data_IF_325483391065
#
_entry.id   IF_325483391065
#
_cell.length_a   1.000
_cell.length_b   1.000
_cell.length_c   1.000
_cell.angle_alpha   90.00
_cell.angle_beta   90.00
_cell.angle_gamma   90.00
#
_symmetry.space_group_name_H-M   'P 1'
#
loop_
_entity.id
_entity.type
_entity.pdbx_description
1 polymer ?
#
# COMPACT_ATOMS: atom_id res chain seq x y z
N UNK A 1 -20.65 -9.52 -38.42
CA UNK A 1 -19.70 -9.94 -37.46
C UNK A 1 -18.47 -9.10 -36.96
N UNK A 2 -18.11 -8.02 -37.92
CA UNK A 2 -16.79 -7.32 -36.99
C UNK A 2 -17.28 -6.91 -35.91
N UNK A 3 -18.85 -5.96 -35.25
CA UNK A 3 -19.12 -5.41 -34.55
C UNK A 3 -19.48 -6.63 -33.50
N UNK A 4 -19.97 -7.41 -33.31
CA UNK A 4 -20.68 -8.63 -32.66
C UNK A 4 -19.32 -8.96 -31.77
N UNK A 5 -17.85 -8.92 -32.48
CA UNK A 5 -17.00 -9.18 -32.08
C UNK A 5 -15.99 -8.40 -31.31
N UNK A 6 -16.41 -7.12 -31.57
CA UNK A 6 -15.69 -5.95 -30.76
C UNK A 6 -16.65 -5.77 -29.42
N UNK A 7 -18.14 -6.59 -29.54
CA UNK A 7 -18.80 -6.08 -28.16
C UNK A 7 -18.65 -7.47 -27.32
N UNK A 8 -18.25 -8.75 -27.87
CA UNK A 8 -17.53 -9.61 -27.12
C UNK A 8 -15.92 -9.35 -26.05
N UNK A 9 -15.44 -8.99 -27.32
CA UNK A 9 -13.98 -8.69 -26.74
C UNK A 9 -13.94 -7.32 -25.77
N UNK A 10 -14.69 -6.24 -26.17
CA UNK A 10 -15.59 -5.02 -24.85
C UNK A 10 -15.70 -5.79 -23.36
N UNK A 11 -17.39 -7.02 -23.68
CA UNK A 11 -17.60 -7.73 -22.19
C UNK A 11 -16.41 -8.11 -21.99
N UNK A 12 -16.00 -9.26 -22.29
CA UNK A 12 -14.74 -9.86 -21.67
C UNK A 12 -13.30 -8.71 -21.34
N UNK A 13 -12.98 -8.26 -21.67
CA UNK A 13 -12.18 -7.03 -21.24
C UNK A 13 -12.76 -6.17 -19.72
N UNK A 14 -13.79 -6.37 -19.75
CA UNK A 14 -14.64 -5.20 -18.63
C UNK A 14 -14.78 -6.33 -17.16
N UNK A 15 -14.90 -7.74 -18.13
CA UNK A 15 -14.94 -8.50 -17.14
C UNK A 15 -13.72 -8.96 -15.87
N UNK A 16 -12.57 -8.97 -16.78
CA UNK A 16 -10.93 -9.34 -16.64
C UNK A 16 -10.31 -7.47 -15.60
N UNK A 17 -11.04 -6.79 -16.14
CA UNK A 17 -10.92 -5.06 -15.42
C UNK A 17 -11.74 -5.30 -13.84
N UNK A 18 -12.99 -5.74 -14.21
CA UNK A 18 -13.62 -5.79 -12.56
C UNK A 18 -12.54 -6.89 -11.26
N UNK A 19 -12.55 -7.86 -12.29
CA UNK A 19 -11.63 -9.25 -11.38
C UNK A 19 -10.45 -8.70 -10.80
N UNK A 20 -9.78 -7.82 -11.76
CA UNK A 20 -8.14 -7.18 -11.33
C UNK A 20 -8.50 -6.34 -9.81
N UNK A 21 -9.66 -5.05 -9.75
CA UNK A 21 -10.00 -4.80 -9.05
C UNK A 21 -10.51 -5.05 -7.66
N UNK A 22 -11.43 -6.38 -7.66
CA UNK A 22 -11.17 -7.36 -6.13
C UNK A 22 -9.98 -8.00 -6.01
N UNK A 23 -9.18 -8.04 -6.89
CA UNK A 23 -8.05 -8.71 -6.66
C UNK A 23 -6.52 -7.46 -5.52
N UNK A 24 -6.80 -6.80 -6.40
CA UNK A 24 -6.18 -4.87 -5.70
C UNK A 24 -6.92 -5.40 -3.97
N UNK A 25 -8.28 -4.59 -3.98
CA UNK A 25 -9.10 -4.64 -2.87
C UNK A 25 -8.49 -5.85 -1.55
N UNK A 26 -8.61 -7.17 -1.90
CA UNK A 26 -8.31 -8.28 -1.34
C UNK A 26 -6.98 -8.24 -1.07
N UNK A 27 -5.86 -7.65 -1.54
CA UNK A 27 -4.23 -7.84 -1.03
C UNK A 27 -4.42 -6.30 -0.29
N UNK A 28 -5.49 -5.17 -0.37
CA UNK A 28 -4.87 -4.11 0.25
C UNK A 28 -5.92 -4.51 1.77
N UNK A 29 -6.56 -5.54 1.49
CA UNK A 29 -7.63 -5.69 2.99
C UNK A 29 -6.85 -6.37 3.57
N UNK A 30 -5.63 -7.07 3.16
CA UNK A 30 -4.53 -7.92 4.28
C UNK A 30 -3.32 -7.23 4.74
N UNK A 31 -3.46 -6.59 3.76
CA UNK A 31 -1.61 -5.47 3.86
C UNK A 31 -1.68 -4.41 4.85
N UNK A 32 -3.51 -3.88 4.84
CA UNK A 32 -3.10 -2.55 5.65
C UNK A 32 -3.50 -2.81 7.09
N UNK A 33 -4.13 -4.18 7.01
CA UNK A 33 -4.65 -4.43 8.80
C UNK A 33 -3.34 -4.49 9.61
N UNK A 34 -2.03 -4.75 8.84
CA UNK A 34 -1.29 -4.99 9.55
C UNK A 34 -1.14 -4.53 10.94
N UNK A 35 -1.50 -2.87 10.96
CA UNK A 35 -1.03 -2.25 12.19
C UNK A 35 -1.87 -2.62 13.30
N UNK A 36 -2.76 -3.30 13.18
CA UNK A 36 -3.84 -3.56 14.24
C UNK A 36 -3.38 -4.70 14.78
N UNK A 37 -2.87 -5.55 13.57
CA UNK A 37 -2.70 -6.65 14.80
C UNK A 37 -0.87 -6.66 15.45
N UNK A 38 -0.24 -5.69 14.73
CA UNK A 38 1.03 -5.42 15.69
C UNK A 38 1.00 -6.22 17.07
N UNK A 39 0.28 -4.51 18.21
CA UNK A 39 -0.06 -4.94 19.07
C UNK A 39 -0.41 -6.01 20.17
N UNK A 40 -1.07 -6.53 19.30
CA UNK A 40 -1.49 -8.00 19.70
C UNK A 40 -0.25 -9.14 19.33
N UNK A 41 0.44 -8.91 18.77
CA UNK A 41 1.89 -9.36 18.16
C UNK A 41 3.01 -9.28 19.53
N UNK A 42 2.78 -8.12 19.94
CA UNK A 42 3.95 -7.55 20.88
C UNK A 42 3.06 -8.34 21.97
N UNK A 43 2.37 -8.41 22.65
CA UNK A 43 1.82 -9.32 23.77
C UNK A 43 1.77 -10.34 23.92
N UNK A 44 1.24 -11.01 22.75
CA UNK A 44 1.42 -12.44 22.53
C UNK A 44 2.89 -13.33 22.67
N UNK A 45 3.96 -12.24 21.79
CA UNK A 45 5.24 -13.25 21.37
C UNK A 45 6.10 -11.99 22.55
N UNK A 46 6.11 -11.16 23.19
CA UNK A 46 6.69 -10.45 24.26
C UNK A 46 7.95 -9.80 23.59
N UNK A 47 7.31 -9.05 22.12
CA UNK A 47 8.61 -8.53 21.30
C UNK A 47 8.61 -7.11 21.43
N UNK A 48 9.91 -7.02 21.07
CA UNK A 48 10.20 -5.50 21.51
C UNK A 48 9.39 -4.70 20.05
N UNK A 49 9.08 -3.13 20.01
CA UNK A 49 8.57 -2.25 18.81
C UNK A 49 9.17 -2.89 17.61
N UNK A 50 10.76 -2.66 17.38
CA UNK A 50 11.73 -3.20 16.24
C UNK A 50 11.14 -4.23 15.75
N UNK A 51 11.11 -5.48 16.67
CA UNK A 51 10.68 -7.10 15.84
C UNK A 51 9.17 -6.95 15.43
N UNK A 52 8.11 -6.11 16.08
CA UNK A 52 7.30 -6.25 15.65
C UNK A 52 6.82 -5.57 14.51
N UNK A 53 7.66 -4.37 14.05
CA UNK A 53 7.44 -3.95 12.97
C UNK A 53 8.15 -4.76 11.76
N UNK A 54 8.96 -6.10 11.94
CA UNK A 54 9.23 -7.09 11.23
C UNK A 54 7.84 -7.45 10.62
N UNK A 55 6.19 -7.91 10.58
CA UNK A 55 5.61 -7.69 10.54
C UNK A 55 5.08 -6.86 9.22
N UNK A 56 5.27 -5.94 9.58
CA UNK A 56 4.84 -4.72 8.03
C UNK A 56 6.33 -4.85 7.26
N UNK A 57 7.37 -4.85 7.25
CA UNK A 57 8.63 -4.67 6.51
C UNK A 57 8.63 -5.89 5.30
N UNK A 58 8.74 -7.12 6.02
CA UNK A 58 8.54 -8.37 5.95
C UNK A 58 7.87 -8.56 4.22
N UNK A 59 6.88 -8.75 4.27
CA UNK A 59 6.15 -8.71 2.81
C UNK A 59 6.55 -7.01 2.33
N UNK A 60 6.49 -5.97 2.70
CA UNK A 60 7.22 -5.25 1.36
C UNK A 60 8.77 -5.45 0.51
N UNK A 61 9.20 -5.40 1.35
CA UNK A 61 10.71 -5.84 1.50
C UNK A 61 10.61 -7.44 0.07
N UNK A 62 9.87 -8.42 0.30
CA UNK A 62 9.52 -9.20 -0.42
C UNK A 62 8.80 -9.08 -1.69
N UNK A 63 7.72 -7.74 -1.75
CA UNK A 63 7.24 -7.34 -2.67
C UNK A 63 8.27 -6.81 -3.43
N UNK A 64 8.86 -5.86 -2.99
CA UNK A 64 9.51 -5.75 -3.87
C UNK A 64 10.98 -6.25 -4.50
N UNK A 65 11.45 -7.44 -3.95
CA UNK A 65 12.15 -8.20 -4.20
C UNK A 65 11.84 -9.08 -5.52
N UNK A 66 10.76 -9.50 -5.04
CA UNK A 66 9.81 -10.26 -6.24
C UNK A 66 9.47 -9.82 -7.21
N UNK A 67 9.08 -7.85 -6.98
CA UNK A 67 8.97 -7.25 -8.53
C UNK A 67 10.43 -7.18 -9.51
N UNK A 68 11.37 -7.15 -8.57
CA UNK A 68 12.85 -7.30 -9.40
C UNK A 68 12.86 -8.44 -9.55
N UNK A 69 12.93 -9.31 -9.25
CA UNK A 69 13.40 -10.68 -9.74
C UNK A 69 13.05 -11.69 -10.81
N UNK A 70 11.39 -11.24 -10.32
CA UNK A 70 10.41 -12.05 -10.85
C UNK A 70 9.49 -11.58 -11.61
N UNK A 71 9.43 -9.86 -12.14
CA UNK A 71 8.62 -9.59 -13.21
C UNK A 71 8.86 -10.47 -14.81
N UNK A 72 9.82 -10.82 -15.09
CA UNK A 72 10.30 -11.37 -15.78
C UNK A 72 8.98 -12.61 -16.26
N UNK A 73 8.75 -12.96 -15.38
CA UNK A 73 7.27 -14.27 -15.20
C UNK A 73 6.56 -13.45 -16.27
N UNK A 74 6.02 -12.23 -15.69
CA UNK A 74 4.36 -12.09 -16.64
C UNK A 74 4.58 -11.76 -18.16
N UNK A 75 6.46 -11.82 -19.19
CA UNK A 75 6.85 -12.01 -19.98
C UNK A 75 6.82 -13.20 -20.86
N UNK A 76 7.47 -13.93 -19.54
CA UNK A 76 7.64 -15.71 -20.20
C UNK A 76 6.23 -16.39 -20.22
N UNK A 77 5.90 -16.73 -18.83
CA UNK A 77 4.70 -17.43 -18.85
C UNK A 77 3.28 -16.66 -19.33
N UNK A 78 3.51 -15.53 -19.76
CA UNK A 78 1.68 -14.53 -20.12
C UNK A 78 1.11 -14.21 -18.40
N UNK A 79 0.74 -13.16 -18.61
CA UNK A 79 -0.41 -12.24 -17.86
C UNK A 79 -1.07 -13.39 -17.04
N UNK A 80 -1.88 -14.19 -17.50
CA UNK A 80 -3.13 -14.95 -16.65
C UNK A 80 -2.50 -16.44 -15.50
N UNK A 81 -0.88 -16.67 -16.15
CA UNK A 81 -0.87 -17.88 -15.88
C UNK A 81 0.12 -16.90 -14.59
N UNK A 82 0.84 -15.73 -14.43
CA UNK A 82 1.57 -15.83 -13.35
C UNK A 82 0.53 -14.30 -12.48
N UNK A 83 -0.54 -14.22 -12.78
CA UNK A 83 -1.86 -13.53 -11.89
C UNK A 83 -2.37 -15.23 -11.05
N UNK A 84 -2.43 -16.18 -11.79
CA UNK A 84 -2.91 -17.37 -11.03
C UNK A 84 -1.91 -17.90 -10.37
N UNK A 85 -0.61 -18.26 -10.25
CA UNK A 85 0.53 -18.37 -9.83
C UNK A 85 0.47 -17.15 -8.23
N UNK A 86 0.67 -15.79 -8.69
CA UNK A 86 0.36 -15.04 -7.50
C UNK A 86 -0.49 -15.46 -6.37
N UNK A 87 -1.98 -15.59 -6.94
CA UNK A 87 -3.30 -15.25 -5.84
C UNK A 87 -2.75 -17.53 -5.62
N UNK A 88 -2.51 -18.32 -6.02
CA UNK A 88 -2.68 -19.76 -5.59
C UNK A 88 -1.41 -19.64 -4.42
N UNK A 89 -0.40 -18.62 -4.58
CA UNK A 89 0.95 -18.71 -3.56
C UNK A 89 -0.21 -17.65 -2.61
N UNK A 90 -0.67 -16.84 -2.78
CA UNK A 90 -1.45 -15.72 -1.53
C UNK A 90 -2.12 -16.70 -0.95
N UNK A 91 -3.09 -17.06 -1.28
CA UNK A 91 -4.23 -18.18 -0.61
C UNK A 91 -3.70 -19.47 0.14
N UNK A 92 -2.79 -20.17 -0.74
CA UNK A 92 -1.68 -20.91 0.52
C UNK A 92 -1.32 -20.41 1.34
N UNK A 93 -0.41 -19.39 1.68
CA UNK A 93 -0.03 -19.04 2.75
C UNK A 93 -0.94 -18.15 3.58
N UNK A 94 -2.07 -17.66 2.99
CA UNK A 94 -3.02 -17.23 3.82
C UNK A 94 -4.15 -18.04 4.78
N UNK A 95 -4.38 -19.39 4.18
CA UNK A 95 -4.38 -20.68 4.68
C UNK A 95 -3.69 -21.02 6.20
N UNK A 96 -2.41 -21.39 5.60
CA UNK A 96 -1.38 -21.48 6.68
C UNK A 96 -1.05 -20.60 7.90
N UNK A 97 -1.61 -19.16 7.64
CA UNK A 97 -2.04 -18.55 9.27
C UNK A 97 -2.74 -18.85 10.32
N UNK A 98 -3.47 -19.41 9.83
CA UNK A 98 -4.15 -20.43 10.89
C UNK A 98 -4.09 -21.75 11.70
N UNK A 99 -2.70 -22.14 11.07
CA UNK A 99 -1.77 -23.29 11.84
C UNK A 99 -0.71 -22.99 12.54
N UNK A 100 -0.23 -21.30 12.08
CA UNK A 100 1.00 -21.12 12.96
C UNK A 100 0.83 -20.63 14.34
N UNK A 101 2.02 -20.50 15.52
CA UNK A 101 1.42 -20.45 16.76
C UNK A 101 3.06 -19.40 17.03
N UNK A 102 3.65 -19.50 15.95
CA UNK A 102 5.27 -18.86 16.39
C UNK A 102 5.09 -17.38 15.48
N UNK A 103 6.02 -16.48 16.35
CA UNK A 103 6.35 -15.33 15.46
C UNK A 103 7.17 -15.24 13.55
N UNK A 104 8.30 -16.13 14.22
CA UNK A 104 8.84 -16.30 12.69
C UNK A 104 7.99 -16.84 11.49
N UNK A 105 7.30 -18.22 12.33
CA UNK A 105 6.34 -18.90 11.57
C UNK A 105 5.73 -17.99 10.37
N UNK A 106 5.01 -16.82 11.67
CA UNK A 106 4.17 -15.78 10.52
C UNK A 106 5.19 -14.35 9.74
N UNK A 107 6.57 -14.40 9.58
CA UNK A 107 7.46 -13.88 9.32
C UNK A 107 7.54 -14.77 7.87
N UNK A 108 7.51 -16.16 8.01
CA UNK A 108 8.11 -16.77 6.53
C UNK A 108 7.02 -16.52 5.95
N UNK A 109 5.27 -17.06 6.38
CA UNK A 109 4.42 -16.54 5.97
C UNK A 109 4.31 -15.21 4.89
N UNK A 110 4.13 -14.28 5.71
CA UNK A 110 4.54 -13.03 5.50
C UNK A 110 5.58 -12.26 4.33
N UNK A 111 6.71 -13.58 4.34
CA UNK A 111 7.71 -13.23 3.20
C UNK A 111 7.12 -13.94 1.94
N UNK A 112 6.16 -15.05 2.03
CA UNK A 112 5.59 -15.67 1.26
C UNK A 112 4.43 -14.62 0.58
N UNK A 113 3.48 -14.44 1.30
CA UNK A 113 2.79 -13.03 0.94
C UNK A 113 3.60 -11.89 0.08
N UNK A 114 4.24 -11.61 0.52
CA UNK A 114 5.16 -10.75 -0.39
C UNK A 114 5.48 -11.19 -1.66
N UNK A 115 5.91 -12.15 -1.91
CA UNK A 115 6.35 -13.06 -3.24
C UNK A 115 5.23 -12.88 -4.18
N UNK A 116 3.79 -13.58 -3.44
CA UNK A 116 3.02 -13.99 -3.91
C UNK A 116 2.09 -12.80 -4.74
N UNK A 117 1.88 -11.05 -3.77
CA UNK A 117 1.84 -10.37 -3.91
C UNK A 117 2.27 -9.33 -5.17
N UNK A 118 4.10 -9.32 -5.16
CA UNK A 118 5.11 -9.07 -5.77
C UNK A 118 4.78 -9.41 -7.86
N UNK A 119 4.51 -10.59 -7.59
CA UNK A 119 4.33 -11.66 -8.75
C UNK A 119 2.68 -11.44 -9.45
N UNK A 120 1.95 -11.02 -8.55
CA UNK A 120 0.82 -11.33 -8.81
C UNK A 120 0.75 -9.60 -9.54
N UNK A 121 1.27 -8.54 -8.77
CA UNK A 121 1.63 -7.63 -9.29
C UNK A 121 1.71 -6.77 -10.68
N UNK A 122 3.42 -8.01 -10.78
CA UNK A 122 3.85 -8.10 -12.05
C UNK A 122 2.55 -8.02 -13.57
N UNK A 123 1.89 -9.50 -13.00
CA UNK A 123 1.16 -9.81 -13.94
C UNK A 123 -0.31 -8.83 -14.48
N UNK A 124 -0.52 -8.31 -13.11
CA UNK A 124 -1.96 -7.59 -13.23
C UNK A 124 -1.68 -6.22 -13.99
N UNK A 125 -0.56 -5.38 -13.53
CA UNK A 125 -0.09 -4.16 -14.21
C UNK A 125 0.43 -4.19 -15.47
N UNK A 126 1.06 -5.18 -15.93
CA UNK A 126 1.05 -5.51 -17.56
C UNK A 126 -0.28 -5.57 -18.07
N UNK A 127 -1.04 -6.50 -17.55
CA UNK A 127 -2.88 -7.01 -17.90
C UNK A 127 -3.30 -5.61 -18.27
N UNK A 128 -3.23 -4.66 -17.39
CA UNK A 128 -4.01 -3.38 -17.12
C UNK A 128 -3.46 -2.44 -18.72
N UNK A 129 -2.30 -2.69 -18.80
CA UNK A 129 -1.06 -2.44 -20.05
C UNK A 129 -1.85 -2.89 -21.03
N UNK A 130 -1.80 -3.98 -21.24
CA UNK A 130 -2.27 -4.48 -22.65
C UNK A 130 -3.94 -3.95 -22.92
N UNK A 131 -4.83 -4.39 -21.80
CA UNK A 131 -6.12 -4.19 -22.31
C UNK A 131 -6.46 -2.24 -22.69
N UNK A 132 -5.42 -2.05 -22.25
CA UNK A 132 -5.51 -0.13 -22.28
C UNK A 132 -5.67 0.18 -23.45
N UNK A 133 -6.51 0.89 -24.30
CA UNK A 133 -6.39 1.25 -25.75
C UNK A 133 -5.55 2.64 -26.08
N UNK A 134 -5.49 3.54 -25.22
CA UNK A 134 -4.68 4.79 -24.69
C UNK A 134 -4.63 5.12 -23.70
N UNK A 135 -3.54 6.25 -23.23
CA UNK A 135 -3.55 6.67 -21.87
C UNK A 135 -4.51 6.94 -21.27
N UNK A 136 -5.37 7.51 -21.87
CA UNK A 136 -6.63 8.29 -20.93
C UNK A 136 -7.35 6.71 -20.42
N UNK A 137 -7.53 5.44 -21.11
CA UNK A 137 -8.36 4.58 -20.28
C UNK A 137 -7.32 3.94 -19.70
N UNK A 138 -5.99 3.88 -19.62
CA UNK A 138 -4.88 3.87 -18.49
C UNK A 138 -5.07 4.18 -17.11
N UNK A 139 -4.95 5.09 -17.59
CA UNK A 139 -5.01 6.15 -16.35
C UNK A 139 -6.26 5.92 -15.20
N UNK A 140 -7.38 5.98 -16.34
CA UNK A 140 -8.35 5.70 -15.68
C UNK A 140 -8.52 4.27 -15.37
N UNK A 141 -8.79 3.19 -15.43
CA UNK A 141 -8.20 2.20 -15.01
C UNK A 141 -7.55 1.93 -13.78
N UNK A 142 -6.46 2.44 -13.79
CA UNK A 142 -5.41 2.68 -12.78
C UNK A 142 -5.71 3.79 -11.44
N UNK A 143 -6.65 4.34 -11.85
CA UNK A 143 -7.42 4.85 -10.75
C UNK A 143 -8.37 4.55 -10.20
N UNK A 144 -9.22 3.30 -10.64
CA UNK A 144 -10.27 2.54 -10.28
C UNK A 144 -9.58 1.43 -9.53
N UNK A 145 -8.74 0.71 -10.03
CA UNK A 145 -7.79 -0.24 -8.99
C UNK A 145 -7.36 0.36 -7.90
N UNK A 146 -6.88 1.50 -7.66
CA UNK A 146 -6.44 2.29 -6.18
C UNK A 146 -7.11 2.69 -5.41
N UNK A 147 -8.50 3.16 -6.38
CA UNK A 147 -10.13 3.36 -5.71
C UNK A 147 -10.34 1.75 -4.95
N UNK A 148 -10.11 0.46 -5.65
CA UNK A 148 -10.43 -0.53 -4.95
C UNK A 148 -9.27 -0.62 -3.80
N UNK A 149 -8.10 -0.74 -3.93
CA UNK A 149 -7.09 -0.92 -3.16
C UNK A 149 -7.48 -0.14 -1.89
N UNK A 150 -7.64 1.33 -2.24
CA UNK A 150 -8.15 2.38 -0.75
C UNK A 150 -9.44 1.75 -0.12
N UNK A 151 -10.34 0.96 -0.55
CA UNK A 151 -11.45 0.39 0.06
C UNK A 151 -11.03 -1.12 0.54
N UNK A 152 -10.22 -1.44 0.22
CA UNK A 152 -9.43 -2.74 0.88
C UNK A 152 -8.82 -2.56 1.94
N UNK A 153 -7.92 -1.14 1.97
CA UNK A 153 -7.35 -0.71 2.93
C UNK A 153 -8.15 -0.33 4.36
N UNK A 154 -9.24 0.29 4.10
CA UNK A 154 -10.19 0.53 5.12
C UNK A 154 -11.09 -0.52 5.51
N UNK A 155 -11.28 -1.35 4.73
CA UNK A 155 -12.00 -3.03 5.03
C UNK A 155 -11.20 -3.92 5.78
N UNK A 156 -10.12 -3.89 5.56
CA UNK A 156 -9.09 -4.98 6.65
C UNK A 156 -8.84 -4.59 8.28
N UNK A 157 -8.29 -3.39 7.96
CA UNK A 157 -8.74 -2.86 9.77
C UNK A 157 -9.73 -2.92 10.36
N UNK A 158 -10.75 -2.84 9.94
CA UNK A 158 -12.12 -2.44 10.20
C UNK A 158 -12.40 -3.70 10.73
N UNK A 159 -12.24 -4.92 10.06
CA UNK A 159 -12.17 -6.46 10.07
C UNK A 159 -11.86 -7.13 11.56
N UNK A 160 -10.05 -6.71 11.79
CA UNK A 160 -9.59 -7.04 12.49
C UNK A 160 -9.84 -6.45 13.66
N UNK A 161 -10.12 -4.72 13.68
CA UNK A 161 -10.62 -4.41 14.69
C UNK A 161 -12.11 -4.95 15.73
N UNK A 162 -13.19 -5.50 14.72
CA UNK A 162 -14.00 -5.92 15.48
C UNK A 162 -13.86 -7.50 15.59
N UNK A 163 -12.54 -8.38 15.26
CA UNK A 163 -12.51 -9.53 15.19
C UNK A 163 -11.68 -9.48 16.89
N UNK A 164 -11.06 -8.46 17.32
CA UNK A 164 -10.26 -8.40 18.27
C UNK A 164 -11.41 -7.99 19.67
N UNK A 165 -11.90 -6.70 18.92
CA UNK A 165 -13.03 -6.46 20.13
C UNK A 165 -14.09 -7.99 20.63
N UNK A 166 -14.22 -8.38 19.79
CA UNK A 166 -14.95 -9.71 20.03
C UNK A 166 -14.39 -11.15 20.36
N UNK A 167 -13.17 -10.82 20.93
CA UNK A 167 -12.20 -12.05 21.67
C UNK A 167 -11.91 -12.71 20.60
N UNK A 168 -11.82 -12.80 18.87
CA UNK A 168 -11.96 -13.85 17.59
C UNK A 168 -10.33 -13.33 17.76
N UNK A 169 -9.51 -14.32 16.84
CA UNK A 169 -8.28 -14.31 16.19
C UNK A 169 -8.44 -13.41 15.38
N UNK A 170 -7.47 -12.34 15.08
CA UNK A 170 -7.14 -12.24 13.96
C UNK A 170 -6.76 -13.12 12.50
N UNK A 171 -6.29 -13.95 12.78
CA UNK A 171 -5.82 -15.12 11.83
C UNK A 171 -6.94 -15.24 10.79
N UNK A 172 -8.54 -14.98 10.98
CA UNK A 172 -9.81 -15.38 10.44
C UNK A 172 -9.59 -14.59 9.61
N UNK A 173 -9.42 -13.20 9.59
CA UNK A 173 -8.83 -12.15 8.47
C UNK A 173 -8.16 -13.06 7.41
N UNK A 174 -6.82 -13.54 7.77
CA UNK A 174 -6.12 -14.38 6.53
C UNK A 174 -7.11 -15.28 6.00
N UNK A 175 -7.92 -16.05 6.32
CA UNK A 175 -8.67 -17.50 6.36
C UNK A 175 -9.39 -16.76 5.63
N UNK A 176 -10.28 -16.23 5.57
CA UNK A 176 -11.47 -15.45 4.89
C UNK A 176 -11.02 -14.88 3.93
N UNK A 177 -9.73 -13.88 3.70
CA UNK A 177 -8.80 -13.59 2.03
C UNK A 177 -8.96 -14.37 1.41
N UNK A 178 -7.74 -15.46 2.20
CA UNK A 178 -7.77 -17.01 2.00
C UNK A 178 -8.78 -17.70 0.70
N UNK A 179 -10.02 -17.61 1.20
CA UNK A 179 -11.74 -18.60 0.77
C UNK A 179 -11.80 -17.53 -0.56
N UNK A 180 -11.84 -16.05 -0.10
CA UNK A 180 -11.83 -14.95 -0.98
C UNK A 180 -10.86 -15.18 -2.14
N UNK A 181 -9.64 -15.23 -2.37
CA UNK A 181 -8.73 -15.27 -3.26
C UNK A 181 -8.52 -16.47 -4.13
N UNK A 182 -9.55 -17.55 -3.88
CA UNK A 182 -9.43 -19.21 -4.29
C UNK A 182 -10.77 -18.50 -5.52
N UNK A 183 -11.61 -18.11 -5.11
CA UNK A 183 -12.87 -17.81 -5.42
C UNK A 183 -12.67 -16.81 -6.62
N UNK A 184 -11.35 -15.68 -6.77
CA UNK A 184 -11.19 -15.03 -7.78
C UNK A 184 -10.25 -15.54 -8.46
N UNK A 185 -9.32 -16.49 -8.45
CA UNK A 185 -8.16 -17.51 -8.79
C UNK A 185 -9.23 -18.48 -9.58
N UNK A 186 -10.22 -19.10 -9.08
CA UNK A 186 -11.00 -19.60 -9.83
C UNK A 186 -11.96 -18.87 -11.37
N UNK A 187 -12.46 -17.58 -11.07
CA UNK A 187 -13.09 -16.32 -12.07
C UNK A 187 -11.96 -16.19 -12.92
N UNK A 188 -10.50 -15.83 -12.17
CA UNK A 188 -9.44 -15.71 -13.45
C UNK A 188 -9.09 -16.61 -14.31
N UNK A 189 -9.15 -18.02 -13.78
CA UNK A 189 -8.87 -19.14 -14.57
C UNK A 189 -9.79 -19.34 -15.48
N UNK A 190 -11.62 -18.94 -15.22
CA UNK A 190 -12.17 -19.53 -16.69
C UNK A 190 -12.41 -18.02 -17.31
N UNK A 191 -11.79 -16.56 -16.82
CA UNK A 191 -11.63 -15.15 -18.05
C UNK A 191 -10.79 -15.62 -18.74
N UNK A 192 -11.20 -14.96 -20.13
CA UNK A 192 -10.23 -14.94 -21.36
C UNK A 192 -9.92 -14.16 -20.85
N UNK A 193 -8.17 -13.90 -21.26
CA UNK A 193 -7.44 -12.96 -21.21
C UNK A 193 -7.16 -12.92 -22.79
N UNK A 194 -6.55 -11.42 -23.39
CA UNK A 194 -6.23 -10.77 -24.70
C UNK A 194 -4.82 -11.86 -25.13
N UNK A 195 -4.77 -12.37 -26.08
CA UNK A 195 -3.62 -12.84 -26.88
C UNK A 195 -2.53 -11.47 -27.50
N UNK A 196 -1.99 -11.24 -26.80
CA UNK A 196 -0.76 -9.92 -27.45
C UNK A 196 -0.04 -10.52 -28.03
N UNK A 197 0.69 -10.20 -29.27
CA UNK A 197 1.79 -10.26 -29.93
C UNK A 197 3.03 -9.77 -29.14
N UNK A 198 3.61 -10.44 -28.56
CA UNK A 198 4.78 -10.13 -27.08
C UNK A 198 5.06 -8.56 -28.26
N UNK A 199 5.06 -7.54 -27.56
CA UNK A 199 5.82 -6.38 -27.58
C UNK A 199 7.49 -6.67 -27.10
N UNK A 200 8.56 -6.48 -27.60
CA UNK A 200 10.13 -6.51 -27.17
C UNK A 200 9.97 -5.60 -26.16
N UNK A 201 10.06 -6.49 -25.08
CA UNK A 201 10.59 -5.88 -23.64
C UNK A 201 11.41 -4.17 -23.12
N UNK A 202 10.69 -3.13 -23.02
CA UNK A 202 11.81 -2.56 -22.44
C UNK A 202 12.44 -3.24 -21.82
N UNK A 203 13.68 -3.33 -21.83
CA UNK A 203 14.43 -3.62 -20.00
C UNK A 203 14.80 -2.63 -19.60
N UNK A 204 13.88 -2.54 -18.11
CA UNK A 204 14.09 -1.89 -17.04
C UNK A 204 16.05 -1.75 -17.01
N UNK A 205 16.47 -0.79 -17.76
CA UNK A 205 17.90 -0.68 -17.71
C UNK A 205 18.55 0.24 -16.28
N UNK A 206 18.12 -0.93 -15.06
CA UNK A 206 19.12 -0.75 -13.72
C UNK A 206 19.96 0.28 -14.10
N UNK A 207 21.02 0.07 -14.77
CA UNK A 207 21.68 1.09 -14.83
C UNK A 207 21.15 2.58 -14.45
N UNK A 208 20.54 2.49 -16.16
CA UNK A 208 19.72 3.71 -16.39
C UNK A 208 19.26 4.50 -14.93
N UNK A 209 18.46 4.16 -14.42
CA UNK A 209 17.72 4.14 -12.80
C UNK A 209 18.65 4.55 -11.81
N UNK A 210 19.53 4.27 -12.17
CA UNK A 210 21.32 4.06 -10.78
C UNK A 210 21.70 5.60 -11.37
N UNK A 211 21.75 5.72 -12.59
CA UNK A 211 22.60 7.15 -12.95
C UNK A 211 21.78 8.26 -12.87
N UNK A 212 20.11 8.19 -12.84
CA UNK A 212 19.22 9.19 -12.45
C UNK A 212 19.23 9.42 -10.62
N UNK A 213 19.26 9.20 -10.01
CA UNK A 213 20.22 9.13 -8.58
C UNK A 213 21.19 10.48 -8.34
N UNK A 214 21.92 10.41 -9.56
CA UNK A 214 22.56 11.80 -9.63
C UNK A 214 22.36 13.01 -9.66
N UNK A 215 20.98 12.71 -10.44
CA UNK A 215 19.95 13.96 -10.92
C UNK A 215 19.42 14.92 -9.95
N UNK A 216 19.67 15.99 -9.20
CA UNK A 216 19.27 16.65 -8.40
C UNK A 216 17.69 16.76 -8.48
N UNK A 217 17.36 16.95 -9.25
CA UNK A 217 15.58 17.02 -9.17
C UNK A 217 14.97 15.79 -8.92
N UNK A 218 15.16 14.28 -9.62
CA UNK A 218 14.83 13.30 -9.83
C UNK A 218 15.20 12.90 -7.91
N UNK A 219 16.13 13.49 -7.18
CA UNK A 219 16.88 12.63 -5.64
C UNK A 219 15.83 13.52 -4.79
N UNK A 220 15.99 15.27 -5.55
CA UNK A 220 15.06 16.35 -4.42
C UNK A 220 13.36 15.29 -4.69
N UNK A 221 12.72 15.35 -5.58
CA UNK A 221 11.25 14.49 -5.73
C UNK A 221 11.18 13.16 -4.54
N UNK A 222 12.39 12.14 -4.57
CA UNK A 222 12.43 11.01 -4.84
C UNK A 222 12.43 11.23 -2.60
N UNK A 223 13.57 11.91 -2.60
CA UNK A 223 13.36 12.21 -0.68
C UNK A 223 12.55 12.64 -0.12
N UNK A 224 11.62 13.71 -1.25
CA UNK A 224 10.24 14.16 -0.57
C UNK A 224 8.96 13.43 -0.01
N UNK A 225 9.31 12.61 -1.49
CA UNK A 225 8.21 11.11 -1.24
C UNK A 225 8.69 10.40 -0.30
N UNK A 226 9.95 10.12 0.06
CA UNK A 226 10.13 9.04 0.75
C UNK A 226 10.21 9.40 2.09
N UNK A 227 10.50 10.99 2.34
CA UNK A 227 10.19 11.35 4.18
C UNK A 227 8.19 11.57 4.24
N UNK A 228 7.61 11.80 2.94
CA UNK A 228 6.20 11.79 3.02
C UNK A 228 5.97 10.43 3.40
N UNK A 229 6.26 9.20 2.60
CA UNK A 229 6.10 7.81 3.01
C UNK A 229 6.63 7.38 4.49
N UNK A 230 7.58 7.94 4.64
CA UNK A 230 7.94 7.62 6.48
C UNK A 230 6.85 8.13 7.11
N UNK A 231 6.36 9.43 6.98
CA UNK A 231 5.69 9.99 8.11
C UNK A 231 4.20 9.05 7.85
N UNK A 232 3.30 9.06 6.75
CA UNK A 232 2.12 8.23 6.31
C UNK A 232 2.20 6.58 7.04
N UNK A 233 3.18 6.15 6.67
CA UNK A 233 3.83 4.76 7.60
C UNK A 233 3.78 4.83 8.87
N UNK A 234 3.88 5.69 9.19
CA UNK A 234 4.10 5.49 10.91
C UNK A 234 2.53 5.74 11.65
N UNK A 235 1.31 6.11 10.63
CA UNK A 235 0.13 5.77 10.73
C UNK A 235 -0.24 4.60 10.79
N UNK A 236 -0.31 3.67 9.87
CA UNK A 236 -0.82 2.77 10.04
C UNK A 236 0.10 1.37 10.19
N UNK A 237 1.32 1.54 10.39
CA UNK A 237 1.85 0.65 11.66
C UNK A 237 1.66 0.87 13.08
N UNK A 238 1.76 2.38 13.36
CA UNK A 238 1.96 2.57 14.79
C UNK A 238 1.03 3.20 15.69
N UNK A 239 0.28 3.91 14.49
CA UNK A 239 -1.40 4.42 15.79
C UNK A 239 -1.49 3.65 16.40
N UNK A 240 -2.23 2.31 15.90
CA UNK A 240 -3.18 1.40 16.81
C UNK A 240 -2.15 1.22 18.24
N UNK A 241 -0.99 0.58 17.78
CA UNK A 241 -0.15 0.86 18.88
C UNK A 241 -0.19 1.76 19.99
N UNK A 242 -0.13 3.04 19.23
CA UNK A 242 0.03 4.39 20.24
C UNK A 242 -1.49 4.46 21.31
N UNK A 243 -2.59 4.31 20.59
CA UNK A 243 -3.71 4.32 20.41
C UNK A 243 -4.62 2.96 22.11
N UNK A 244 -3.67 2.49 21.67
CA UNK A 244 -4.19 1.15 22.53
C UNK A 244 -4.98 0.93 23.76
N UNK A 245 -4.24 2.13 24.78
CA UNK A 245 -4.79 2.23 26.01
C UNK A 245 -5.64 3.03 26.37
N UNK A 246 -5.88 3.07 25.38
CA UNK A 246 -6.52 4.89 25.33
C UNK A 246 -8.82 4.43 25.84
N UNK A 247 -8.46 4.90 26.99
CA UNK A 247 -9.95 4.61 27.60
C UNK A 247 -10.74 5.85 27.90
N UNK A 248 -10.43 7.01 26.97
CA UNK A 248 -11.31 8.01 27.19
C UNK A 248 -12.52 8.35 26.40
N UNK A 249 -13.38 8.91 26.43
CA UNK A 249 -14.50 8.94 25.80
C UNK A 249 -14.87 9.07 24.46
N UNK A 250 -13.43 8.61 23.42
CA UNK A 250 -13.42 8.65 21.99
C UNK A 250 -12.65 7.31 21.96
N UNK A 251 -12.93 5.88 22.98
CA UNK A 251 -12.46 4.76 22.82
C UNK A 251 -12.86 4.01 21.54
N UNK A 252 -14.05 4.24 21.00
CA UNK A 252 -14.53 3.39 19.75
C UNK A 252 -13.95 4.26 18.76
N UNK A 253 -13.83 5.88 18.94
CA UNK A 253 -12.64 6.45 17.76
C UNK A 253 -11.35 6.32 17.52
N UNK A 254 -11.00 5.83 18.82
CA UNK A 254 -9.97 5.30 19.36
C UNK A 254 -9.78 3.51 18.43
N UNK A 255 -10.34 2.63 18.57
CA UNK A 255 -10.22 1.37 18.40
C UNK A 255 -10.29 1.55 16.63
N UNK A 256 -11.03 2.27 16.26
CA UNK A 256 -10.76 2.19 14.73
C UNK A 256 -10.24 3.01 14.15
N UNK A 257 -9.65 4.01 14.40
CA UNK A 257 -8.52 4.90 14.31
C UNK A 257 -8.04 4.80 12.63
N UNK A 258 -7.38 3.67 12.55
CA UNK A 258 -6.78 3.41 11.14
C UNK A 258 -7.88 3.29 10.06
N UNK A 259 -8.89 2.74 10.17
CA UNK A 259 -10.09 2.99 9.63
C UNK A 259 -10.27 4.36 9.50
N UNK A 260 -10.79 5.17 9.77
CA UNK A 260 -11.18 6.24 10.28
C UNK A 260 -10.58 6.82 9.10
N UNK A 261 -8.66 7.08 9.13
CA UNK A 261 -7.35 7.30 8.67
C UNK A 261 -7.39 7.03 7.56
N UNK A 262 -8.03 5.68 6.97
CA UNK A 262 -7.83 5.42 5.71
C UNK A 262 -9.36 5.69 4.36
N UNK A 263 -10.29 5.63 5.40
CA UNK A 263 -11.38 6.53 4.78
C UNK A 263 -11.71 8.18 4.50
N UNK A 264 -10.85 8.74 5.77
CA UNK A 264 -10.25 10.14 5.45
C UNK A 264 -9.54 10.70 4.05
N UNK A 265 -8.48 9.30 3.74
CA UNK A 265 -7.14 9.52 2.64
C UNK A 265 -8.38 9.14 1.67
N UNK A 266 -9.11 8.27 1.66
CA UNK A 266 -9.66 8.15 0.15
C UNK A 266 -11.01 9.21 -0.59
N UNK A 267 -12.03 9.92 0.56
CA UNK A 267 -12.44 11.06 0.42
C UNK A 267 -11.52 12.19 -0.16
N UNK A 268 -9.82 12.54 0.90
CA UNK A 268 -9.27 13.00 0.38
C UNK A 268 -9.55 12.99 -1.27
N UNK A 269 -8.71 11.90 -1.58
CA UNK A 269 -8.66 11.35 -3.19
C UNK A 269 -9.60 12.01 -3.93
N UNK A 270 -11.02 11.75 -3.44
CA UNK A 270 -12.14 12.24 -4.64
C UNK A 270 -12.33 13.91 -4.40
N UNK A 271 -11.77 14.73 -3.17
CA UNK A 271 -11.79 15.78 -3.83
C UNK A 271 -10.59 16.31 -4.65
N UNK A 272 -9.53 16.27 -4.66
CA UNK A 272 -8.25 15.95 -5.19
C UNK A 272 -8.48 16.68 -6.45
N UNK A 273 -9.20 15.96 -7.52
CA UNK A 273 -9.41 16.91 -8.81
C UNK A 273 -10.36 18.15 -8.63
N UNK A 274 -11.03 18.00 -7.52
CA UNK A 274 -11.46 19.59 -7.62
C UNK A 274 -10.69 20.46 -6.75
N UNK A 275 -10.18 20.26 -5.86
CA UNK A 275 -9.08 21.31 -5.69
C UNK A 275 -7.75 21.69 -5.92
N UNK A 276 -7.14 20.54 -6.89
CA UNK A 276 -5.89 20.89 -8.17
C UNK A 276 -6.73 21.48 -9.08
N UNK A 277 -7.88 22.08 -9.45
CA UNK A 277 -8.63 22.93 -10.14
C UNK A 277 -8.92 24.44 -9.83
N UNK A 278 -8.74 24.77 -8.10
CA UNK A 278 -9.17 25.70 -7.65
C UNK A 278 -7.50 26.44 -7.36
N UNK A 279 -6.74 25.44 -6.96
CA UNK A 279 -5.76 26.17 -6.79
C UNK A 279 -3.98 25.24 -7.38
N UNK A 280 -2.97 25.69 -7.68
CA UNK A 280 -2.13 25.28 -7.99
C UNK A 280 -1.26 24.10 -6.83
N UNK A 281 -0.94 23.03 -7.59
CA UNK A 281 -0.09 22.41 -7.11
C UNK A 281 0.31 22.73 -5.92
N UNK A 282 1.62 23.30 -6.48
CA UNK A 282 2.42 23.94 -5.11
C UNK A 282 1.97 24.32 -3.92
N UNK A 283 0.44 25.42 -3.79
CA UNK A 283 -0.15 25.85 -2.63
C UNK A 283 -0.68 24.72 -2.11
N UNK A 284 -1.34 23.49 -2.79
CA UNK A 284 -2.31 22.52 -1.93
C UNK A 284 -1.09 21.36 -1.11
N UNK A 285 0.20 21.42 -2.18
CA UNK A 285 1.42 20.82 -1.24
C UNK A 285 1.67 21.32 0.51
N UNK A 286 2.08 22.85 -0.22
CA UNK A 286 1.87 23.58 1.37
C UNK A 286 1.13 23.68 2.32
N UNK A 287 -0.22 23.77 1.81
CA UNK A 287 -1.02 23.89 2.79
C UNK A 287 -1.42 22.57 3.65
N UNK A 288 -1.28 21.45 3.32
CA UNK A 288 -1.45 20.08 3.23
C UNK A 288 -0.16 19.45 3.89
N UNK A 289 0.83 19.50 3.52
CA UNK A 289 1.86 19.63 4.63
C UNK A 289 1.83 19.83 5.89
N UNK A 290 2.08 21.27 5.60
CA UNK A 290 1.74 22.06 6.98
C UNK A 290 0.33 21.56 8.26
N UNK A 291 -0.53 21.47 7.54
CA UNK A 291 -1.87 20.24 7.86
C UNK A 291 -0.86 18.86 8.69
N UNK A 292 -0.78 18.49 7.92
CA UNK A 292 -0.18 17.12 8.73
C UNK A 292 0.92 17.30 9.49
N UNK A 293 1.89 18.54 9.54
CA UNK A 293 2.80 18.57 10.25
C UNK A 293 1.85 19.14 11.37
N UNK A 294 1.24 19.72 11.50
CA UNK A 294 0.30 20.64 12.73
C UNK A 294 -0.84 19.34 13.37
N UNK A 295 -0.67 18.28 12.66
CA UNK A 295 -1.60 17.59 13.30
C UNK A 295 -0.88 16.22 14.12
N UNK A 296 0.63 15.95 13.64
CA UNK A 296 1.45 15.33 14.70
C UNK A 296 1.89 16.19 15.56
N UNK A 297 2.55 17.15 15.35
CA UNK A 297 2.49 18.00 16.10
C UNK A 297 1.42 18.61 17.80
N UNK A 298 0.18 18.74 17.48
CA UNK A 298 -0.74 18.36 17.69
C UNK A 298 -1.07 17.38 18.53
N UNK A 299 -0.96 16.02 17.55
CA UNK A 299 -1.07 14.42 18.85
C UNK A 299 -0.04 14.81 20.10
N UNK A 300 1.03 15.06 19.47
CA UNK A 300 2.59 14.79 20.31
C UNK A 300 2.50 16.18 21.82
N UNK A 301 2.17 17.21 21.39
CA UNK A 301 1.94 18.47 22.59
C UNK A 301 0.56 17.90 23.42
N UNK A 302 -0.52 17.90 22.76
CA UNK A 302 -1.85 17.40 23.54
C UNK A 302 -2.08 16.14 23.98
N UNK A 303 -0.93 15.39 23.82
CA UNK A 303 -1.27 14.01 24.17
C UNK A 303 -2.49 12.87 23.29
N UNK A 304 -2.44 11.90 24.14
CA UNK A 304 -3.04 10.36 23.68
C UNK A 304 -4.27 11.23 23.23
N UNK A 305 -5.42 12.13 23.46
CA UNK A 305 -6.82 12.02 23.97
C UNK A 305 -6.97 13.09 22.01
N UNK A 306 -5.86 13.79 22.07
CA UNK A 306 -6.12 14.96 20.64
C UNK A 306 -5.07 13.69 19.52
N UNK A 307 -4.36 13.11 19.87
CA UNK A 307 -3.57 11.63 18.96
C UNK A 307 -4.74 11.09 18.38
N UNK A 308 -5.86 10.37 18.69
CA UNK A 308 -6.91 9.70 18.69
C UNK A 308 -8.02 10.84 17.75
N UNK A 309 -7.90 11.89 17.12
CA UNK A 309 -8.61 12.67 16.53
C UNK A 309 -7.40 13.29 14.89
N UNK A 310 -6.91 13.75 15.35
CA UNK A 310 -5.57 14.66 14.83
C UNK A 310 -4.55 13.68 13.93
N UNK A 311 -4.21 12.50 14.47
CA UNK A 311 -3.64 11.60 13.74
C UNK A 311 -4.69 10.59 12.56
N UNK A 312 -5.79 10.28 12.52
CA UNK A 312 -6.38 9.89 11.54
C UNK A 312 -6.94 10.77 11.24
N UNK A 313 -7.35 12.10 11.13
CA UNK A 313 -7.69 13.54 10.89
C UNK A 313 -6.49 13.84 9.42
N UNK A 314 -5.57 13.66 10.24
CA UNK A 314 -3.98 13.54 8.79
C UNK A 314 -4.37 12.94 7.55
N UNK A 315 -5.49 11.63 7.68
CA UNK A 315 -5.32 10.96 6.08
C UNK A 315 -5.75 11.94 5.22
N UNK A 316 -6.75 13.08 5.60
CA UNK A 316 -7.54 13.54 4.79
C UNK A 316 -6.43 14.52 3.98
N UNK A 317 -5.29 15.09 4.30
CA UNK A 317 -4.26 16.19 3.96
C UNK A 317 -3.18 14.94 3.34
N UNK A 318 -2.34 13.66 4.00
CA UNK A 318 -1.94 12.51 2.65
C UNK A 318 -2.65 12.44 1.95
N UNK A 319 -4.30 12.61 1.28
CA UNK A 319 -4.53 11.91 0.03
C UNK A 319 -3.81 12.63 -1.20
N UNK A 320 -3.54 13.63 -1.22
CA UNK A 320 -3.27 14.18 -2.49
C UNK A 320 -1.37 14.33 -2.62
N UNK A 321 -0.83 14.12 -1.57
CA UNK A 321 0.83 13.70 -1.56
C UNK A 321 0.87 13.49 -2.41
N UNK A 322 1.41 11.79 -2.31
CA UNK A 322 2.00 11.17 -2.96
C UNK A 322 1.68 10.94 -4.15
N UNK A 323 0.25 10.82 -4.69
CA UNK A 323 -0.13 11.08 -6.32
C UNK A 323 0.84 12.58 -6.99
N UNK A 324 0.48 13.54 -6.22
CA UNK A 324 0.80 14.81 -7.00
C UNK A 324 2.68 14.84 -6.96
N UNK A 325 3.00 14.45 -5.85
CA UNK A 325 4.73 14.63 -5.74
C UNK A 325 5.18 13.59 -6.61
N UNK A 326 4.67 11.98 -7.16
CA UNK A 326 5.22 11.62 -8.38
C UNK A 326 4.73 11.61 -9.39
N UNK A 327 3.36 12.27 -9.88
CA UNK A 327 3.32 12.62 -11.35
C UNK A 327 4.55 14.02 -11.68
N UNK A 328 4.18 14.99 -10.52
CA UNK A 328 5.31 16.24 -10.85
C UNK A 328 6.26 16.13 -10.83
N UNK A 329 7.30 15.11 -10.22
CA UNK A 329 8.85 14.07 -10.24
C UNK A 329 8.49 13.96 -11.73
N UNK A 330 7.66 12.93 -12.09
CA UNK A 330 8.16 12.20 -13.30
C UNK A 330 8.00 13.69 -14.34
N UNK A 331 7.20 14.23 -14.83
CA UNK A 331 6.50 15.31 -15.49
C UNK A 331 7.71 15.83 -15.63
N UNK A 332 8.24 16.72 -14.58
CA UNK A 332 9.68 17.20 -14.68
C UNK A 332 10.59 16.67 -15.73
N UNK A 333 10.96 15.49 -16.73
CA UNK A 333 11.88 14.88 -17.24
C UNK A 333 11.11 14.72 -18.47
N UNK A 334 12.20 14.20 -19.51
CA UNK A 334 11.34 13.88 -20.61
C UNK A 334 11.20 12.59 -20.98
N UNK A 335 10.34 12.40 -21.69
CA UNK A 335 9.18 10.81 -21.43
C UNK A 335 10.35 9.76 -21.60
N UNK A 336 11.87 9.60 -22.62
CA UNK A 336 12.06 9.23 -22.54
C UNK A 336 13.24 8.51 -21.36
N UNK A 337 13.01 9.62 -20.25
CA UNK A 337 13.29 9.10 -18.56
C UNK A 337 12.43 8.38 -17.84
N UNK A 338 11.03 8.52 -18.21
CA UNK A 338 9.90 8.85 -17.73
C UNK A 338 10.00 7.59 -16.61
N UNK A 339 10.59 6.50 -17.24
CA UNK A 339 10.58 5.43 -16.15
C UNK A 339 11.69 5.40 -15.65
N UNK A 340 12.87 5.53 -15.56
CA UNK A 340 14.09 5.52 -14.91
C UNK A 340 13.91 6.44 -13.70
N UNK A 341 13.02 7.36 -13.60
CA UNK A 341 12.75 8.58 -12.82
C UNK A 341 11.86 7.63 -12.05
N UNK A 342 11.01 7.37 -12.40
CA UNK A 342 9.64 6.69 -11.77
C UNK A 342 10.51 5.43 -10.84
N UNK A 343 11.84 4.64 -11.45
CA UNK A 343 12.19 3.82 -10.96
C UNK A 343 12.94 4.08 -9.69
N UNK A 344 13.84 5.69 -9.54
CA UNK A 344 14.38 6.16 -8.12
C UNK A 344 13.19 6.66 -7.61
N UNK A 345 11.95 7.08 -7.73
CA UNK A 345 11.18 7.21 -6.97
C UNK A 345 10.40 6.22 -6.37
N UNK A 346 9.98 4.76 -6.44
CA UNK A 346 9.73 3.88 -6.39
C UNK A 346 10.60 3.20 -5.50
N UNK A 347 12.14 2.86 -5.95
CA UNK A 347 12.93 2.69 -4.69
C UNK A 347 13.17 3.74 -3.67
N UNK A 348 13.05 4.63 -3.55
CA UNK A 348 12.88 5.89 -2.33
C UNK A 348 11.36 5.51 -1.27
N UNK A 349 10.40 5.47 -2.20
CA UNK A 349 9.26 4.91 -1.55
C UNK A 349 9.10 3.14 -0.76
N UNK A 350 9.65 2.31 -1.61
CA UNK A 350 10.05 1.45 -1.21
C UNK A 350 10.65 0.76 0.10
N UNK A 351 11.86 2.19 -0.15
CA UNK A 351 12.68 1.92 1.05
C UNK A 351 12.23 2.55 2.53
N UNK A 352 11.93 3.61 2.37
CA UNK A 352 11.18 4.23 3.09
C UNK A 352 10.06 3.92 4.41
N UNK A 353 8.83 3.00 3.46
CA UNK A 353 8.28 2.07 3.33
C UNK A 353 8.78 0.92 4.52
N UNK A 354 9.49 0.99 4.35
CA UNK A 354 10.72 -0.47 4.71
C UNK A 354 10.72 0.25 6.47
N UNK A 355 11.99 1.35 6.09
CA UNK A 355 13.09 1.31 7.42
C UNK A 355 11.91 3.02 8.72
N UNK A 356 11.08 3.68 8.32
CA UNK A 356 10.14 4.40 8.49
C UNK A 356 9.60 3.72 9.86
N UNK A 357 8.88 2.44 9.93
CA UNK A 357 8.43 1.27 10.61
C UNK A 357 9.38 1.01 11.88
N UNK A 358 10.54 0.26 11.17
CA UNK A 358 11.83 0.48 12.05
C UNK A 358 12.25 0.79 12.63
N UNK A 359 12.80 2.11 12.26
CA UNK A 359 13.52 3.62 12.78
C UNK A 359 12.56 3.68 14.21
N UNK A 360 11.15 3.91 14.00
CA UNK A 360 10.05 4.22 15.07
C UNK A 360 10.13 3.35 16.20
N UNK A 361 10.23 1.85 15.43
CA UNK A 361 10.05 1.05 16.61
C UNK A 361 11.59 0.89 17.38
N UNK A 362 12.89 0.90 16.64
CA UNK A 362 13.96 0.65 17.60
C UNK A 362 13.97 2.60 18.58
N UNK A 363 13.47 3.42 18.26
CA UNK A 363 13.38 4.82 18.68
C UNK A 363 12.33 4.43 20.02
N UNK A 364 11.13 4.10 20.10
CA UNK A 364 10.50 3.28 20.50
C UNK A 364 11.21 1.87 21.86
N UNK A 365 11.92 1.38 21.27
CA UNK A 365 12.48 0.42 22.02
C UNK A 365 13.38 1.01 23.38
N UNK A 366 14.18 2.04 22.36
CA UNK A 366 15.47 2.81 23.27
C UNK A 366 14.88 3.72 24.46
N UNK A 367 13.32 3.99 24.59
CA UNK A 367 13.06 5.14 25.52
C UNK A 367 11.84 4.59 26.23
N UNK A 368 11.36 3.08 25.85
CA UNK A 368 10.65 2.63 26.18
C UNK A 368 8.68 2.56 25.85
N UNK A 369 9.04 3.85 24.78
CA UNK A 369 7.31 4.02 24.68
C UNK A 369 7.50 4.40 23.38
N UNK A 370 6.28 3.39 22.24
CA UNK A 370 6.11 3.94 20.62
C UNK A 370 5.61 5.49 20.57
N UNK A 371 5.41 6.21 21.55
CA UNK A 371 5.26 7.98 21.55
C UNK A 371 6.93 8.71 21.11
N UNK A 372 7.62 8.16 21.17
CA UNK A 372 8.80 8.91 20.46
C UNK A 372 9.13 8.23 19.36
N UNK A 373 9.01 7.11 18.92
CA UNK A 373 8.56 6.97 17.34
C UNK A 373 7.86 8.08 16.38
N UNK A 374 6.87 8.26 17.42
CA UNK A 374 5.88 9.67 16.89
C UNK A 374 6.82 10.62 16.71
N UNK A 375 7.90 11.33 17.72
CA UNK A 375 8.55 12.79 17.52
C UNK A 375 9.17 12.11 16.52
N UNK A 376 9.87 11.49 16.29
CA UNK A 376 10.48 11.64 14.52
C UNK A 376 9.86 11.21 13.57
N UNK A 377 8.50 10.82 13.73
CA UNK A 377 7.67 10.68 12.52
C UNK A 377 7.39 12.13 12.24
N UNK A 378 6.83 13.10 13.06
CA UNK A 378 6.94 14.73 13.49
C UNK A 378 7.83 15.05 12.79
N UNK A 379 9.21 14.95 13.36
CA UNK A 379 10.25 15.35 12.43
C UNK A 379 10.27 15.55 10.57
N UNK A 380 10.06 13.84 10.68
CA UNK A 380 9.78 13.41 8.96
C UNK A 380 8.85 14.23 8.53
N UNK A 381 7.48 15.13 9.61
CA UNK A 381 6.22 15.83 8.57
C UNK A 381 6.72 17.14 8.16
N UNK A 382 8.00 17.48 9.09
CA UNK A 382 8.01 19.05 9.00
C UNK A 382 9.58 19.28 7.95
N UNK A 383 10.10 18.25 7.63
CA UNK A 383 10.83 18.29 6.52
C UNK A 383 10.21 17.91 5.18
#
# INVERSE_FOLDING_TARGET
MVNHMKELDNCGNSRIRILTYLMFFMFAMTSDAVGVIIPELINTFDLSMSQASAFHYMPMLFIALSGLFLGFLADKLGRKVTILIGLLLFALASFMFALGESFYYFLCLLALVGIAIGVFKTGALGLIGDISTNSKQHSSTMNTVEGFFGVGAMVGPAIVSYLLITGVSWKYLYFGAGAFCLILCWLAYKAEYPQLKRSSTQNINLASTFSMMKNPYALGYSLAIGLYVATEVAIYVWMPTLLLNYEGELALIATYALTIFFTLRALGRFLGGWILNQFSWQQVMFWFSLAISLCYLGAMVYGISAAVILLPLSGLFMSMMYPTLNSKGISCFPVDQHGSVAGVILFFTALSAALGPLLMGLVGDIFGHVKYGFYLATGFAFM
#
